data_IF_886358122940
#
_entry.id   IF_886358122940
#
_cell.length_a   1.000
_cell.length_b   1.000
_cell.length_c   1.000
_cell.angle_alpha   90.00
_cell.angle_beta   90.00
_cell.angle_gamma   90.00
#
_symmetry.space_group_name_H-M   'P 1'
#
loop_
_entity.id
_entity.type
_entity.pdbx_description
1 polymer ?
#
# COMPACT_ATOMS: atom_id res chain seq x y z
N UNK A 1 11.72 -12.12 13.29
CA UNK A 1 11.89 -10.81 12.36
C UNK A 1 11.05 -11.01 11.46
N UNK A 2 11.19 -11.96 10.48
CA UNK A 2 10.11 -12.00 8.87
C UNK A 2 8.89 -11.89 9.31
N UNK A 3 8.69 -12.90 10.12
CA UNK A 3 7.33 -13.41 10.56
C UNK A 3 6.34 -11.94 10.80
N UNK A 4 7.17 -10.92 11.78
CA UNK A 4 6.59 -9.99 12.59
C UNK A 4 6.37 -9.04 11.22
N UNK A 5 7.04 -9.04 10.48
CA UNK A 5 6.93 -8.04 8.96
C UNK A 5 5.85 -8.57 7.91
N UNK A 6 6.05 -9.66 7.99
CA UNK A 6 4.97 -10.21 6.50
C UNK A 6 3.82 -10.57 7.20
N UNK A 7 3.54 -10.92 8.57
CA UNK A 7 1.78 -10.84 9.91
C UNK A 7 2.29 -10.16 10.85
N UNK A 8 2.18 -8.72 11.04
CA UNK A 8 2.22 -8.17 12.30
C UNK A 8 0.69 -8.35 12.60
N UNK A 9 0.94 -8.30 14.10
CA UNK A 9 -0.30 -8.97 15.47
C UNK A 9 -1.10 -7.39 15.78
N UNK A 10 -0.93 -6.58 15.05
CA UNK A 10 -1.39 -5.23 15.46
C UNK A 10 -1.38 -3.90 14.56
N UNK A 11 -1.33 -2.52 14.53
CA UNK A 11 -1.23 -1.79 13.63
C UNK A 11 0.05 -1.13 14.15
N UNK A 12 0.47 -0.89 15.37
CA UNK A 12 1.61 -0.65 16.47
C UNK A 12 2.58 -1.41 15.88
N UNK A 13 2.61 -3.01 15.40
CA UNK A 13 3.40 -3.63 15.47
C UNK A 13 3.81 -3.58 13.57
N UNK A 14 2.86 -3.65 13.01
CA UNK A 14 3.47 -3.31 11.62
C UNK A 14 3.91 -2.40 11.38
N UNK A 15 3.58 -0.69 11.83
CA UNK A 15 4.39 0.42 11.66
C UNK A 15 5.70 0.65 12.51
N UNK A 16 6.08 -0.68 13.97
CA UNK A 16 7.12 -0.52 14.25
C UNK A 16 7.93 -1.28 13.27
N UNK A 17 7.83 -1.74 12.38
CA UNK A 17 8.80 -3.04 11.61
C UNK A 17 9.25 -2.21 10.48
N UNK A 18 8.64 -1.33 9.85
CA UNK A 18 8.85 -0.55 8.83
C UNK A 18 7.77 0.32 8.22
N UNK A 19 8.06 1.01 7.47
CA UNK A 19 6.72 1.92 6.82
C UNK A 19 5.57 1.03 6.51
N UNK A 20 4.54 1.46 6.59
CA UNK A 20 3.40 0.83 5.96
C UNK A 20 2.07 1.81 5.88
N UNK A 21 1.47 1.52 5.11
CA UNK A 21 0.37 1.92 4.69
C UNK A 21 -0.87 1.01 5.75
N UNK A 22 -1.79 1.80 6.22
CA UNK A 22 -2.91 1.14 6.94
C UNK A 22 -4.27 1.81 5.89
N UNK A 23 -4.63 0.76 5.50
CA UNK A 23 -5.70 1.33 4.55
C UNK A 23 -7.16 0.68 5.17
N UNK A 24 -8.39 1.73 4.87
CA UNK A 24 -9.58 1.34 6.11
C UNK A 24 -10.13 0.31 5.08
N UNK A 25 -11.11 -0.75 5.52
CA UNK A 25 -12.14 -1.26 4.11
C UNK A 25 -13.64 -1.80 4.47
N UNK A 26 -14.07 -2.08 3.41
CA UNK A 26 -15.21 -3.09 4.19
C UNK A 26 -14.66 -4.86 3.34
N UNK A 27 -14.56 -5.75 4.42
CA UNK A 27 -14.12 -7.15 4.28
C UNK A 27 -15.55 -8.01 4.18
N UNK A 28 -15.78 -8.82 3.29
CA UNK A 28 -16.42 -10.26 3.23
C UNK A 28 -16.14 -11.17 2.59
N UNK A 29 -15.96 -12.06 3.62
CA UNK A 29 -15.42 -13.31 3.15
C UNK A 29 -13.80 -13.49 3.59
N UNK A 30 -12.88 -13.76 2.20
CA UNK A 30 -11.48 -14.07 1.39
C UNK A 30 -11.27 -12.50 1.34
N UNK A 31 -12.14 -11.31 1.01
CA UNK A 31 -11.20 -9.83 0.36
C UNK A 31 -11.81 -8.87 1.12
N UNK A 32 -10.82 -7.51 0.92
CA UNK A 32 -11.48 -6.70 0.90
C UNK A 32 -11.50 -5.29 0.38
N UNK A 33 -12.47 -4.97 0.26
CA UNK A 33 -12.77 -3.78 -0.54
C UNK A 33 -12.42 -2.04 0.09
N UNK A 34 -11.67 -1.60 -0.39
CA UNK A 34 -10.59 -0.42 -0.20
C UNK A 34 -10.76 0.93 -1.27
N UNK A 35 -10.41 2.05 -0.85
CA UNK A 35 -10.01 3.02 -2.06
C UNK A 35 -8.94 2.88 -2.61
N UNK A 36 -8.10 1.59 -3.03
CA UNK A 36 -7.22 1.27 -4.04
C UNK A 36 -7.36 -0.01 -4.65
N UNK A 37 -9.14 -0.09 -4.72
CA UNK A 37 -9.38 -1.49 -5.00
C UNK A 37 -9.12 -2.92 -4.07
N UNK A 38 -9.86 -3.94 -4.59
CA UNK A 38 -9.58 -4.97 -3.65
C UNK A 38 -8.51 -5.76 -3.51
N UNK A 39 -8.50 -6.13 -2.38
CA UNK A 39 -6.98 -7.19 -1.70
C UNK A 39 -7.95 -8.53 -1.37
N UNK A 40 -6.95 -9.52 -1.29
CA UNK A 40 -6.97 -10.84 -0.59
C UNK A 40 -6.77 -10.23 0.26
N UNK A 41 -7.47 -11.28 1.42
CA UNK A 41 -7.25 -11.05 3.14
C UNK A 41 -6.19 -12.52 3.83
N UNK A 42 -5.66 -12.36 4.04
CA UNK A 42 -4.92 -14.07 4.89
C UNK A 42 -5.45 -14.99 5.32
N UNK A 43 -7.14 -14.29 5.99
CA UNK A 43 -8.14 -15.16 6.43
C UNK A 43 -9.45 -14.35 6.45
N UNK A 44 -10.57 -15.22 6.67
CA UNK A 44 -12.29 -13.94 6.42
C UNK A 44 -12.04 -13.60 7.39
N UNK A 45 -12.77 -12.42 7.13
CA UNK A 45 -13.21 -11.54 8.14
C UNK A 45 -14.40 -10.71 7.45
N UNK A 46 -15.20 -10.35 8.18
CA UNK A 46 -16.83 -9.14 7.51
C UNK A 46 -16.85 -7.73 8.67
N UNK A 47 -17.53 -6.89 7.84
CA UNK A 47 -17.68 -5.65 8.11
C UNK A 47 -16.17 -4.74 7.73
N UNK A 48 -15.78 -3.07 9.03
CA UNK A 48 -15.33 -2.60 8.78
C UNK A 48 -13.81 -3.61 9.14
N UNK A 49 -12.61 -3.09 8.61
CA UNK A 49 -11.94 -3.68 8.78
C UNK A 49 -10.49 -2.68 8.61
N UNK A 50 -9.08 -2.65 9.26
CA UNK A 50 -8.07 -2.21 8.31
C UNK A 50 -7.06 -3.20 8.24
N UNK A 51 -6.26 -3.17 6.82
CA UNK A 51 -5.31 -3.85 6.59
C UNK A 51 -3.81 -3.09 6.11
N UNK A 52 -3.00 -3.82 6.72
CA UNK A 52 -1.85 -3.35 6.74
C UNK A 52 -1.34 -3.56 4.85
N UNK A 53 -0.47 -2.70 4.56
CA UNK A 53 -0.03 -2.76 3.27
C UNK A 53 1.08 -2.67 2.66
N UNK A 54 2.28 -2.79 2.94
CA UNK A 54 3.74 -2.48 2.58
C UNK A 54 4.06 -1.68 1.29
N UNK A 55 4.83 -0.95 1.91
CA UNK A 55 5.30 -0.17 0.30
C UNK A 55 5.78 -0.52 -0.68
N UNK A 56 5.95 -2.63 -0.84
CA UNK A 56 6.52 -2.66 -1.69
C UNK A 56 5.04 -3.80 -2.58
N UNK A 57 4.34 -3.54 -1.70
CA UNK A 57 3.14 -4.58 -2.21
C UNK A 57 2.10 -3.52 -3.11
N UNK A 58 2.51 -1.90 -3.57
CA UNK A 58 1.84 -1.80 -4.29
C UNK A 58 2.70 -1.04 -5.44
N UNK A 59 1.99 -1.02 -6.56
CA UNK A 59 2.55 -0.39 -7.78
C UNK A 59 1.77 0.86 -8.31
N UNK A 60 2.88 1.64 -8.77
CA UNK A 60 2.41 2.34 -9.66
C UNK A 60 2.50 1.94 -11.45
N UNK A 61 1.64 2.88 -12.12
CA UNK A 61 1.19 2.64 -13.58
C UNK A 61 0.89 4.44 -14.09
N UNK A 62 1.74 4.86 -15.24
CA UNK A 62 1.68 5.46 -16.28
C UNK A 62 0.40 5.10 -16.77
N UNK A 63 0.16 6.57 -17.25
CA UNK A 63 -1.18 6.61 -18.57
C UNK A 63 -2.37 5.49 -18.20
N UNK A 64 -2.84 5.71 -17.32
CA UNK A 64 -3.95 5.25 -16.90
C UNK A 64 -5.12 6.22 -15.83
N UNK A 65 -5.91 6.47 -15.54
CA UNK A 65 -6.65 7.40 -15.14
C UNK A 65 -6.16 7.95 -13.37
N UNK A 66 -5.56 8.45 -13.87
CA UNK A 66 -4.55 8.83 -12.06
C UNK A 66 -5.51 8.98 -11.05
N UNK A 67 -5.44 8.11 -9.92
CA UNK A 67 -5.66 8.14 -8.56
C UNK A 67 -4.76 9.29 -7.73
N UNK A 68 -3.52 9.24 -8.08
CA UNK A 68 -3.01 9.72 -7.14
C UNK A 68 -1.83 10.86 -7.73
N UNK A 69 -0.73 11.95 -6.97
CA UNK A 69 0.34 12.42 -7.58
C UNK A 69 1.25 11.99 -6.44
N UNK A 70 2.46 12.31 -7.27
CA UNK A 70 4.28 11.77 -6.40
C UNK A 70 3.93 13.31 -6.44
N UNK A 71 4.12 13.15 -4.44
CA UNK A 71 4.26 14.58 -4.25
C UNK A 71 5.55 14.71 -3.52
N UNK A 72 6.62 13.09 -3.39
CA UNK A 72 8.24 13.16 -2.65
C UNK A 72 8.90 12.06 -3.43
N UNK A 73 9.89 12.10 -3.38
CA UNK A 73 10.70 10.78 -3.32
C UNK A 73 12.14 10.60 -3.45
N UNK A 74 12.37 9.64 -2.42
CA UNK A 74 13.68 9.71 -1.76
C UNK A 74 14.39 8.16 -2.40
N UNK A 75 15.47 8.11 -2.94
CA UNK A 75 16.66 7.09 -3.59
C UNK A 75 17.13 6.57 -2.40
N UNK A 76 17.19 5.28 -2.72
CA UNK A 76 17.86 4.62 -1.22
C UNK A 76 18.60 3.15 -1.97
N UNK A 77 19.03 3.55 -3.03
CA UNK A 77 20.32 2.79 -3.51
C UNK A 77 19.28 1.80 -4.34
N UNK A 78 18.96 0.93 -4.23
CA UNK A 78 18.45 -0.35 -5.57
C UNK A 78 17.23 0.13 -5.14
N UNK A 79 16.27 0.77 -4.60
CA UNK A 79 14.79 1.40 -4.64
C UNK A 79 14.94 2.79 -4.60
N UNK A 80 14.05 3.18 -4.80
CA UNK A 80 12.66 4.69 -4.45
C UNK A 80 11.82 4.38 -3.73
N UNK A 81 12.00 5.13 -2.57
CA UNK A 81 10.36 5.42 -1.38
C UNK A 81 9.69 6.62 -2.75
N UNK A 82 8.65 6.34 -2.83
CA UNK A 82 7.71 7.12 -3.10
C UNK A 82 6.74 8.34 -2.22
N UNK A 83 6.12 9.29 -2.03
CA UNK A 83 5.51 9.49 -1.33
C UNK A 83 4.38 10.50 -2.36
N UNK A 84 3.00 9.90 -2.11
CA UNK A 84 1.64 10.01 -3.07
C UNK A 84 0.33 10.73 -2.16
N UNK A 85 0.43 11.90 -3.14
CA UNK A 85 -1.03 12.48 -2.61
C UNK A 85 -1.98 11.70 -3.05
N UNK A 86 -3.11 10.88 -2.84
CA UNK A 86 -3.85 10.10 -3.08
C UNK A 86 -5.55 11.28 -2.66
N UNK A 87 -6.22 10.98 -3.90
CA UNK A 87 -7.19 11.73 -4.11
C UNK A 87 -8.39 11.12 -3.05
N UNK A 88 -8.39 10.22 -2.12
CA UNK A 88 -9.29 10.17 -1.07
C UNK A 88 -8.59 10.74 0.23
N UNK A 89 -7.78 11.50 -0.19
CA UNK A 89 -7.04 12.60 0.70
C UNK A 89 -6.22 12.44 1.95
N UNK A 90 -5.39 11.12 1.17
CA UNK A 90 -4.14 10.44 2.20
C UNK A 90 -2.87 10.37 1.45
N UNK A 91 -2.15 10.51 2.50
CA UNK A 91 -0.96 9.88 1.42
C UNK A 91 -0.43 8.61 2.38
N UNK A 92 -0.18 8.13 0.82
CA UNK A 92 0.69 6.79 0.62
C UNK A 92 1.96 6.77 0.66
N UNK A 93 2.97 5.47 0.67
CA UNK A 93 4.31 5.13 0.54
C UNK A 93 4.23 3.81 -0.35
N UNK A 94 4.80 4.18 -1.28
CA UNK A 94 5.49 2.86 -2.34
C UNK A 94 6.75 3.38 -2.46
N UNK A 95 7.21 1.66 -2.15
CA UNK A 95 8.45 1.51 -3.03
C UNK A 95 8.69 0.59 -4.17
N UNK A 96 9.36 1.31 -5.08
CA UNK A 96 9.58 0.49 -6.28
C UNK A 96 11.44 0.74 -6.73
N UNK A 97 11.90 -0.79 -7.77
CA UNK A 97 13.31 -0.28 -7.98
C UNK A 97 13.64 0.81 -8.49
N UNK A 98 14.82 1.14 -8.12
CA UNK A 98 15.69 2.37 -8.70
C UNK A 98 15.78 2.72 -10.38
N UNK A 99 15.34 1.73 -10.91
CA UNK A 99 15.40 2.04 -12.53
C UNK A 99 13.27 2.79 -12.65
N UNK A 100 12.51 2.53 -11.82
CA UNK A 100 11.36 3.02 -11.82
C UNK A 100 11.72 4.93 -11.98
N UNK A 101 11.03 5.53 -12.92
CA UNK A 101 11.39 7.06 -13.42
C UNK A 101 10.20 8.01 -12.89
N UNK A 102 9.53 7.92 -12.07
CA UNK A 102 8.77 8.62 -11.78
C UNK A 102 9.33 9.77 -10.93
N UNK A 103 8.76 11.27 -11.15
CA UNK A 103 9.18 12.70 -10.63
C UNK A 103 7.81 12.96 -10.16
N UNK A 104 8.46 13.75 -9.22
CA UNK A 104 7.40 14.84 -8.27
C UNK A 104 6.53 15.28 -9.43
N UNK A 105 5.42 15.97 -9.36
CA UNK A 105 4.34 15.95 -9.61
C UNK A 105 3.99 15.70 -11.04
N UNK A 106 4.28 14.00 -10.92
CA UNK A 106 3.61 12.99 -11.66
C UNK A 106 2.27 12.27 -11.47
N UNK A 107 1.11 12.56 -12.38
CA UNK A 107 0.03 11.54 -11.83
C UNK A 107 0.06 10.46 -12.36
N UNK A 108 -0.38 9.39 -11.61
CA UNK A 108 0.05 8.39 -11.13
C UNK A 108 -1.11 7.62 -10.91
N UNK A 109 -1.58 6.00 -11.56
CA UNK A 109 -2.72 5.74 -11.07
C UNK A 109 -1.87 4.18 -9.79
N UNK A 110 -2.08 4.45 -8.69
CA UNK A 110 -1.50 3.10 -7.61
C UNK A 110 -2.71 2.24 -7.41
N UNK A 111 -2.21 1.36 -7.32
CA UNK A 111 -2.80 -0.11 -6.78
C UNK A 111 -2.25 -1.02 -6.13
N UNK A 112 -2.66 -2.20 -5.36
CA UNK A 112 -2.40 -2.91 -4.96
C UNK A 112 -1.08 -4.25 -6.10
N UNK A 113 -0.18 -4.61 -5.33
CA UNK A 113 -0.27 -6.02 -6.54
C UNK A 113 -0.78 -6.95 -6.41
N UNK A 114 -1.26 -7.50 -7.94
CA UNK A 114 -2.18 -8.75 -7.68
C UNK A 114 -2.02 -9.62 -6.74
N UNK A 115 -0.84 -10.07 -6.45
CA UNK A 115 -0.81 -11.32 -5.86
C UNK A 115 -0.22 -10.84 -4.37
N UNK A 116 -1.09 -9.73 -3.85
CA UNK A 116 -0.56 -9.69 -2.82
C UNK A 116 -1.54 -10.46 -1.70
N UNK A 117 -1.21 -10.53 -0.42
CA UNK A 117 -2.46 -10.98 0.73
C UNK A 117 -2.21 -9.83 1.88
N UNK A 118 -3.41 -9.36 2.34
CA UNK A 118 -3.22 -8.46 3.05
C UNK A 118 -3.99 -8.98 4.47
N UNK A 119 -2.74 -8.60 6.05
CA UNK A 119 -3.07 -8.71 7.04
C UNK A 119 -3.98 -8.27 7.25
N UNK A 120 -5.18 -8.32 8.21
CA UNK A 120 -6.03 -7.34 9.05
C UNK A 120 -5.27 -6.94 10.57
N UNK A 121 -5.57 -5.79 10.81
CA UNK A 121 -4.63 -5.13 11.92
C UNK A 121 -5.76 -4.87 12.62
N UNK A 122 -5.86 -4.45 13.89
CA UNK A 122 -6.43 -3.98 14.70
C UNK A 122 -5.20 -2.65 15.26
#
# INVERSE_FOLDING_TARGET
>A
PEQVYARPSGRWTAQFVGEVNVLSGVARGDGVETELGKLDLAGPAEGRVHVAVRPEQLELLAGHAANAEVVDREFRGHDVLYRLRHEAGRTLIVQLPSLALFEVGDRVFVRPVASMVAPVVD
#
